data_IF_967413289661
#
_entry.id   IF_967413289661
#
_cell.length_a   1.000
_cell.length_b   1.000
_cell.length_c   1.000
_cell.angle_alpha   90.00
_cell.angle_beta   90.00
_cell.angle_gamma   90.00
#
_symmetry.space_group_name_H-M   'P 1'
#
loop_
_entity.id
_entity.type
_entity.pdbx_description
1 polymer ?
#
# COMPACT_ATOMS: atom_id res chain seq x y z
N UNK A 1 -18.66 11.30 21.02
CA UNK A 1 -18.50 11.22 19.47
C UNK A 1 -17.09 10.52 18.86
N UNK A 2 -17.34 9.35 18.48
CA UNK A 2 -15.72 8.98 18.07
C UNK A 2 -15.78 9.68 16.06
N UNK A 3 -14.63 10.28 16.21
CA UNK A 3 -14.42 11.24 15.12
C UNK A 3 -14.49 9.96 13.60
N UNK A 4 -15.15 10.26 12.82
CA UNK A 4 -15.17 9.52 11.94
C UNK A 4 -14.31 8.84 10.81
N UNK A 5 -13.49 9.55 10.92
CA UNK A 5 -12.34 9.70 9.88
C UNK A 5 -10.58 8.60 11.08
N UNK A 6 -11.52 8.27 12.30
CA UNK A 6 -9.79 8.44 13.86
C UNK A 6 -9.68 7.16 12.00
N UNK A 7 -7.86 7.04 12.42
CA UNK A 7 -6.86 6.05 12.25
C UNK A 7 -7.29 4.60 12.70
N UNK A 8 -7.38 3.37 11.46
CA UNK A 8 -7.34 2.17 12.32
C UNK A 8 -6.03 1.44 12.22
N UNK A 9 -5.61 1.42 13.71
CA UNK A 9 -4.44 0.80 13.93
C UNK A 9 -3.82 -0.26 13.74
N UNK A 10 -3.39 -1.19 12.76
CA UNK A 10 -3.12 -2.60 12.67
C UNK A 10 -2.05 -3.22 13.07
N UNK A 11 -1.51 -3.98 13.67
CA UNK A 11 -0.69 -4.79 14.45
C UNK A 11 -1.08 -6.08 13.98
N UNK A 12 -1.86 -6.50 13.58
CA UNK A 12 -1.91 -8.17 13.25
C UNK A 12 -1.28 -8.30 12.07
N UNK A 13 -1.09 -9.25 11.63
CA UNK A 13 -0.13 -10.14 10.59
C UNK A 13 -1.11 -9.97 9.09
N UNK A 14 -2.01 -10.23 8.69
CA UNK A 14 -2.94 -9.85 7.94
C UNK A 14 -3.90 -8.69 8.40
N UNK A 15 -4.45 -8.49 7.27
CA UNK A 15 -5.75 -7.30 7.29
C UNK A 15 -6.41 -7.68 5.84
N UNK A 16 -7.58 -7.73 5.77
CA UNK A 16 -8.60 -7.56 4.68
C UNK A 16 -9.33 -6.00 4.78
N UNK A 17 -8.91 -5.22 3.93
CA UNK A 17 -9.53 -3.88 3.88
C UNK A 17 -11.22 -4.26 3.26
N UNK A 18 -12.17 -3.74 3.98
CA UNK A 18 -13.34 -3.12 3.78
C UNK A 18 -14.02 -1.74 3.29
N UNK A 19 -14.76 -1.80 2.42
CA UNK A 19 -15.13 -0.51 2.08
C UNK A 19 -16.16 0.22 3.44
N UNK A 20 -17.03 -0.59 3.97
CA UNK A 20 -17.51 0.14 5.35
C UNK A 20 -16.85 0.43 6.44
N UNK A 21 -15.77 -0.01 6.87
CA UNK A 21 -14.74 0.42 7.98
C UNK A 21 -13.74 1.16 7.40
N UNK A 22 -13.02 0.49 6.28
CA UNK A 22 -12.04 1.27 5.96
C UNK A 22 -11.95 2.51 4.83
N UNK A 23 -13.10 2.25 4.31
CA UNK A 23 -13.23 3.22 3.15
C UNK A 23 -12.87 4.83 3.56
N UNK A 24 -11.96 5.72 3.15
CA UNK A 24 -11.93 7.20 3.42
C UNK A 24 -11.42 7.82 4.84
N UNK A 25 -10.98 6.45 5.82
CA UNK A 25 -10.23 6.59 6.80
C UNK A 25 -8.48 6.17 6.54
N UNK A 26 -7.31 6.35 7.27
CA UNK A 26 -6.59 6.10 7.37
C UNK A 26 -6.10 4.45 7.71
N UNK A 27 -5.74 3.84 7.74
CA UNK A 27 -5.18 2.69 7.64
C UNK A 27 -3.46 2.76 8.33
N UNK A 28 -3.47 2.43 9.91
CA UNK A 28 -1.67 2.49 9.88
C UNK A 28 -1.36 1.55 10.56
N UNK A 29 -0.32 0.68 9.88
CA UNK A 29 0.79 -0.46 9.70
C UNK A 29 1.20 -0.02 10.96
N UNK A 30 1.24 -0.81 11.89
CA UNK A 30 1.77 -0.43 13.17
C UNK A 30 3.27 -1.91 13.82
N UNK A 31 3.65 -2.67 12.91
CA UNK A 31 4.01 -4.23 13.04
C UNK A 31 5.36 -4.13 12.26
N UNK A 32 6.42 -4.19 12.97
CA UNK A 32 7.74 -4.02 12.67
C UNK A 32 8.03 -5.75 11.94
N UNK A 33 7.16 -6.29 11.92
CA UNK A 33 7.44 -7.58 11.25
C UNK A 33 6.59 -7.90 9.97
N UNK A 34 6.40 -6.41 9.56
CA UNK A 34 5.16 -6.41 8.55
C UNK A 34 3.89 -7.07 8.92
N UNK A 35 2.93 -6.57 7.44
CA UNK A 35 1.34 -7.16 7.59
C UNK A 35 1.52 -7.47 6.25
N UNK A 36 0.52 -8.26 5.75
CA UNK A 36 -0.27 -8.26 4.45
C UNK A 36 -1.79 -7.75 4.52
N UNK A 37 -2.23 -6.75 3.22
CA UNK A 37 -2.79 -6.36 3.08
C UNK A 37 -4.28 -6.35 2.05
N UNK A 38 -4.52 -7.46 2.25
CA UNK A 38 -5.70 -7.13 0.78
C UNK A 38 -6.63 -6.23 0.15
N UNK A 39 -6.95 -5.61 -0.48
CA UNK A 39 -8.14 -4.78 -0.92
C UNK A 39 -8.87 -5.60 -1.56
N UNK A 40 -10.29 -5.21 -1.06
CA UNK A 40 -11.72 -5.57 -2.04
C UNK A 40 -11.62 -5.74 -3.35
N UNK A 41 -12.29 -6.80 -4.35
CA UNK A 41 -12.22 -6.62 -5.45
C UNK A 41 -12.78 -5.24 -5.77
N UNK A 42 -11.75 -4.82 -6.85
CA UNK A 42 -12.35 -3.70 -7.95
C UNK A 42 -14.02 -3.46 -8.87
N UNK A 43 -14.56 -2.80 -7.96
CA UNK A 43 -15.90 -2.33 -8.98
C UNK A 43 -16.03 -1.29 -9.45
N UNK A 44 -14.91 -0.43 -9.42
CA UNK A 44 -14.96 1.25 -10.15
C UNK A 44 -15.96 1.88 -9.32
N UNK A 45 -16.14 1.68 -7.89
CA UNK A 45 -16.92 2.49 -6.84
C UNK A 45 -16.46 3.74 -6.82
N UNK A 46 -14.92 3.89 -6.62
CA UNK A 46 -13.88 5.56 -6.27
C UNK A 46 -13.91 4.99 -4.41
N UNK A 47 -13.56 4.07 -4.09
CA UNK A 47 -13.29 3.73 -2.87
C UNK A 47 -11.84 4.39 -2.49
N UNK A 48 -11.53 4.48 -1.64
CA UNK A 48 -10.09 4.84 -1.27
C UNK A 48 -9.96 4.38 0.15
N UNK A 49 -8.47 3.96 -0.10
CA UNK A 49 -7.75 2.95 1.14
C UNK A 49 -6.55 4.08 1.51
N UNK A 50 -6.48 4.86 2.45
CA UNK A 50 -4.57 4.83 2.50
C UNK A 50 -4.22 4.23 3.69
N UNK A 51 -3.08 3.52 3.16
CA UNK A 51 -2.22 2.75 4.19
C UNK A 51 -0.80 4.03 4.41
N UNK A 52 -0.47 3.77 6.11
CA UNK A 52 0.36 4.68 6.18
C UNK A 52 1.41 3.44 7.21
N UNK A 53 2.65 3.62 6.98
CA UNK A 53 3.54 3.21 8.16
C UNK A 53 3.76 3.71 9.48
N UNK A 54 3.45 3.14 10.51
CA UNK A 54 3.65 4.21 11.78
C UNK A 54 4.84 3.91 12.27
N UNK A 55 5.18 2.45 12.14
CA UNK A 55 6.48 1.89 12.58
C UNK A 55 7.32 1.06 11.52
N UNK A 56 8.54 1.93 11.55
CA UNK A 56 9.30 0.88 9.94
C UNK A 56 9.51 -0.57 10.21
N UNK A 57 9.33 -1.33 9.26
CA UNK A 57 9.30 -2.54 8.77
C UNK A 57 11.09 -2.99 9.12
N UNK A 58 11.13 -3.64 9.79
CA UNK A 58 12.64 -4.40 10.21
C UNK A 58 12.22 -6.02 9.73
N UNK A 59 11.50 -6.78 10.13
CA UNK A 59 11.58 -7.96 9.62
C UNK A 59 10.20 -8.45 8.77
N UNK A 60 10.89 -9.49 7.70
CA UNK A 60 9.68 -9.50 5.96
C UNK A 60 9.34 -8.23 5.54
N UNK A 61 8.17 -8.25 5.49
CA UNK A 61 7.25 -6.89 4.55
C UNK A 61 6.05 -6.56 4.81
N UNK A 62 5.71 -5.26 4.78
CA UNK A 62 4.66 -5.04 4.50
C UNK A 62 4.16 -4.83 2.70
N UNK A 63 3.06 -5.83 2.90
CA UNK A 63 2.43 -6.28 1.87
C UNK A 63 1.45 -5.73 1.02
N UNK A 64 0.76 -4.99 0.30
CA UNK A 64 -0.42 -4.28 -0.18
C UNK A 64 -1.12 -5.18 -1.51
N UNK A 65 -1.83 -5.89 -1.72
CA UNK A 65 -2.07 -6.84 -2.80
C UNK A 65 -3.63 -6.76 -3.22
N UNK A 66 -4.17 -7.02 -4.79
CA UNK A 66 -5.15 -7.29 -5.17
C UNK A 66 -5.83 -8.16 -4.21
N UNK A 67 -7.56 -8.09 -5.08
CA UNK A 67 -8.59 -9.21 -4.27
C UNK A 67 -8.26 -10.60 -5.08
N UNK A 68 -8.21 -10.29 -6.64
CA UNK A 68 -7.94 -11.48 -7.22
C UNK A 68 -7.00 -10.91 -8.12
N UNK A 69 -6.37 -12.29 -9.66
CA UNK A 69 -5.89 -12.10 -10.55
C UNK A 69 -6.16 -10.91 -11.98
N UNK A 70 -7.44 -10.43 -11.74
CA UNK A 70 -7.83 -9.60 -12.66
C UNK A 70 -7.81 -8.29 -12.35
N UNK A 71 -7.74 -8.06 -11.05
CA UNK A 71 -7.55 -6.70 -10.91
C UNK A 71 -6.04 -6.02 -10.59
N UNK A 72 -5.94 -5.29 -11.12
CA UNK A 72 -4.42 -4.54 -11.35
C UNK A 72 -4.31 -2.92 -10.71
N UNK A 73 -2.97 -2.84 -10.64
CA UNK A 73 -2.70 -1.43 -9.99
C UNK A 73 -1.97 -1.07 -10.99
N UNK A 74 -2.37 0.78 -11.09
CA UNK A 74 -1.97 1.58 -11.87
C UNK A 74 -1.72 3.10 -11.30
N UNK A 75 -0.21 3.58 -11.58
CA UNK A 75 0.38 4.61 -11.37
C UNK A 75 1.49 4.75 -11.24
N UNK A 76 2.12 5.42 -10.07
CA UNK A 76 3.75 5.72 -9.56
C UNK A 76 3.56 5.70 -8.41
N UNK A 77 4.50 5.23 -7.61
CA UNK A 77 5.21 6.19 -6.12
C UNK A 77 6.15 6.15 -6.00
N UNK A 78 6.54 7.63 -5.60
CA UNK A 78 8.14 7.99 -5.20
C UNK A 78 8.64 7.22 -4.12
N UNK A 79 9.79 6.49 -4.43
CA UNK A 79 10.62 5.99 -3.77
C UNK A 79 11.87 6.84 -3.14
N UNK A 80 12.27 6.87 -1.95
CA UNK A 80 13.07 8.39 -1.58
C UNK A 80 14.15 7.71 -0.38
N UNK A 81 15.34 7.81 -0.34
CA UNK A 81 16.46 7.93 0.60
C UNK A 81 16.77 9.75 0.97
N UNK A 82 16.63 10.00 -0.17
CA UNK A 82 16.87 11.44 -0.37
C UNK A 82 16.24 12.61 -1.39
N UNK A 83 16.73 13.70 -1.61
CA UNK A 83 15.90 14.55 -2.47
C UNK A 83 15.89 14.00 -3.97
N UNK A 84 16.93 13.42 -4.36
CA UNK A 84 17.65 12.16 -5.50
C UNK A 84 16.43 11.38 -6.04
N UNK A 85 15.61 10.67 -5.19
CA UNK A 85 14.93 9.75 -5.04
C UNK A 85 14.03 9.38 -6.16
N UNK A 86 13.77 8.22 -6.24
CA UNK A 86 13.07 7.42 -7.72
C UNK A 86 11.23 7.18 -7.46
N UNK A 87 10.75 7.61 -8.89
CA UNK A 87 9.60 7.30 -9.08
C UNK A 87 9.24 5.95 -10.08
N UNK A 88 8.23 4.94 -9.29
CA UNK A 88 8.83 3.73 -9.65
C UNK A 88 7.05 4.00 -10.21
N UNK A 89 6.95 3.37 -11.51
CA UNK A 89 5.49 3.09 -12.35
C UNK A 89 5.53 2.05 -12.10
N UNK A 90 4.02 1.58 -12.04
CA UNK A 90 3.59 0.04 -12.16
C UNK A 90 3.75 -0.78 -13.82
N UNK A 91 3.87 -1.81 -13.51
CA UNK A 91 3.74 -2.93 -14.96
C UNK A 91 2.22 -2.61 -15.18
N UNK A 92 2.36 -3.39 -16.53
CA UNK A 92 0.79 -3.49 -16.97
C UNK A 92 -0.19 -4.69 -16.28
N UNK A 93 0.94 -5.89 -15.25
CA UNK A 93 0.43 -6.94 -14.92
C UNK A 93 0.73 -6.55 -13.14
N UNK A 94 1.13 -4.91 -12.39
CA UNK A 94 1.62 -4.98 -11.27
C UNK A 94 -0.16 -5.25 -10.37
N UNK A 95 0.27 -6.08 -9.73
CA UNK A 95 -1.13 -6.48 -8.36
C UNK A 95 -0.76 -6.58 -6.95
N UNK A 96 0.69 -6.09 -6.88
CA UNK A 96 0.92 -6.37 -5.44
C UNK A 96 2.13 -4.88 -5.24
N UNK A 97 2.11 -4.57 -3.92
CA UNK A 97 3.00 -3.73 -3.60
C UNK A 97 4.10 -4.15 -2.48
N UNK A 98 5.28 -4.12 -2.33
CA UNK A 98 5.86 -5.19 -1.09
C UNK A 98 6.72 -4.19 -0.95
N UNK A 99 6.58 -3.37 0.81
CA UNK A 99 7.65 -2.81 1.58
C UNK A 99 8.52 -3.55 2.47
N UNK A 100 9.48 -3.31 1.78
CA UNK A 100 10.61 -3.94 2.87
C UNK A 100 11.38 -3.36 4.31
N UNK A 101 11.15 -2.17 4.36
CA UNK A 101 11.75 -1.31 5.18
C UNK A 101 13.05 -0.92 5.03
N UNK A 102 13.23 -1.05 3.77
CA UNK A 102 15.10 -0.62 2.89
C UNK A 102 14.50 -0.25 1.62
N UNK A 103 15.30 -1.65 0.63
CA UNK A 103 15.02 -0.65 -1.06
C UNK A 103 14.03 -0.52 -1.68
N UNK A 104 12.58 -1.03 -0.92
CA UNK A 104 11.26 -0.82 -1.95
C UNK A 104 10.37 -0.14 -1.02
N UNK A 105 11.28 0.39 -0.03
CA UNK A 105 10.30 1.56 1.26
C UNK A 105 9.98 0.31 2.25
N UNK A 106 9.03 1.45 3.68
CA UNK A 106 8.45 0.73 4.38
C UNK A 106 9.14 1.43 5.77
N UNK A 107 9.94 2.31 5.58
CA UNK A 107 10.47 3.16 6.71
C UNK A 107 9.19 4.21 7.55
N UNK A 108 9.09 4.13 8.89
CA UNK A 108 7.94 4.72 9.40
C UNK A 108 7.83 6.36 8.46
N UNK A 109 7.00 6.78 8.01
CA UNK A 109 5.94 7.62 7.11
C UNK A 109 6.13 7.50 6.17
N UNK A 110 6.54 6.39 5.14
CA UNK A 110 5.94 5.82 4.09
C UNK A 110 4.07 5.74 4.00
N UNK A 111 3.62 5.96 3.02
CA UNK A 111 2.00 6.06 2.45
C UNK A 111 2.22 5.75 1.22
N UNK A 112 0.37 4.79 1.24
CA UNK A 112 0.24 4.67 -0.22
C UNK A 112 -1.32 4.65 -0.21
N UNK A 113 -2.06 5.44 -0.93
CA UNK A 113 -3.40 5.60 -0.92
C UNK A 113 -3.45 5.14 -2.45
N UNK A 114 -4.83 4.10 -2.39
CA UNK A 114 -5.18 3.60 -3.46
C UNK A 114 -6.95 3.72 -3.84
N UNK A 115 -7.27 3.91 -4.92
CA UNK A 115 -8.36 4.38 -5.51
C UNK A 115 -9.19 3.64 -6.23
N UNK A 116 -10.06 3.05 -5.76
CA UNK A 116 -11.06 2.27 -7.23
C UNK A 116 -11.40 3.41 -7.88
N UNK A 117 -10.69 2.99 -9.14
CA UNK A 117 -11.13 4.06 -10.64
C UNK A 117 -12.00 3.26 -11.53
N UNK A 118 -12.04 2.03 -11.88
CA UNK A 118 -12.61 1.53 -12.90
C UNK A 118 -12.82 0.13 -12.68
N UNK A 119 -13.74 -0.86 -13.06
CA UNK A 119 -14.01 -2.09 -12.93
C UNK A 119 -12.34 -3.17 -13.09
N UNK A 120 -11.69 -3.69 -12.21
CA UNK A 120 -9.89 -4.39 -12.24
C UNK A 120 -8.87 -3.51 -12.18
N UNK A 121 -9.64 -2.18 -11.68
CA UNK A 121 -8.16 -0.99 -11.77
C UNK A 121 -8.49 -0.30 -10.37
N UNK A 122 -7.10 -0.61 -9.72
CA UNK A 122 -6.69 0.69 -8.77
C UNK A 122 -5.70 1.65 -9.03
N UNK A 123 -6.00 2.84 -8.77
CA UNK A 123 -5.36 4.05 -9.02
C UNK A 123 -4.03 3.96 -7.87
N UNK A 124 -3.19 4.17 -8.17
CA UNK A 124 -2.23 3.98 -7.15
C UNK A 124 -0.85 5.08 -7.16
N UNK A 125 -1.08 5.65 -6.17
CA UNK A 125 0.15 6.96 -5.62
C UNK A 125 0.42 7.07 -4.14
N UNK A 126 1.40 7.83 -3.89
CA UNK A 126 2.28 7.65 -2.78
C UNK A 126 3.70 8.45 -2.33
N UNK A 127 4.29 8.05 -0.99
CA UNK A 127 5.72 8.01 -1.10
C UNK A 127 6.03 7.44 -0.52
N UNK A 128 7.29 6.75 -0.41
CA UNK A 128 7.73 5.33 0.64
C UNK A 128 9.40 6.03 0.75
N UNK A 129 9.66 5.96 1.86
CA UNK A 129 10.83 6.29 2.29
C UNK A 129 11.75 5.20 2.74
N UNK A 130 12.97 5.13 2.35
CA UNK A 130 13.43 4.18 2.07
C UNK A 130 14.72 4.32 2.66
N UNK A 131 15.76 3.18 3.20
CA UNK A 131 17.23 3.63 3.66
C UNK A 131 18.54 2.77 2.95
N UNK A 132 17.90 1.91 1.95
CA UNK A 132 19.02 1.50 0.59
C UNK A 132 18.82 1.73 -0.66
N UNK A 133 19.24 1.97 -1.49
CA UNK A 133 19.44 2.35 -2.77
C UNK A 133 17.77 1.81 -3.37
N UNK A 134 16.89 2.66 -4.12
CA UNK A 134 15.46 2.47 -4.38
C UNK A 134 15.76 1.83 -5.90
N UNK A 135 14.60 0.59 -5.25
CA UNK A 135 14.14 -0.17 -6.03
C UNK A 135 12.65 -0.41 -6.06
N UNK A 136 12.21 -1.03 -7.75
CA UNK A 136 10.89 -0.82 -7.17
C UNK A 136 9.58 -1.58 -6.42
N UNK A 137 8.94 -1.31 -5.62
CA UNK A 137 7.92 -1.77 -4.95
C UNK A 137 6.87 -3.19 -5.16
N UNK A 138 6.52 -2.78 -7.23
CA UNK A 138 5.46 -3.34 -7.77
C UNK A 138 5.93 -4.46 -8.17
N UNK A 139 5.45 -5.39 -8.40
CA UNK A 139 5.29 -6.87 -8.60
C UNK A 139 3.99 -7.56 -9.11
N UNK A 140 4.25 -8.91 -9.93
CA UNK A 140 2.95 -9.62 -10.34
C UNK A 140 3.07 -11.18 -9.43
N UNK A 141 2.11 -10.87 -8.05
CA UNK A 141 2.05 -12.48 -7.09
C UNK A 141 0.66 -12.57 -7.15
N UNK A 142 -0.18 -12.26 -7.45
CA UNK A 142 -1.70 -12.73 -7.27
C UNK A 142 -1.84 -13.60 -8.13
N UNK A 143 -2.54 -14.43 -8.07
CA UNK A 143 -3.01 -16.03 -9.68
C UNK A 143 -3.96 -16.21 -9.04
#
# INVERSE_FOLDING_TARGET
MAYALQPINVTAATLTLDKETHSETVVTANREAGTTITLPASEGKGAKYRVFVGTTITSNSLIIQVANATDIMAGTLAVSTDIGGTVAPTAADSDTITMNGSTTGGVKGSYVELIDVSSGVWAVRGGLVSTGVEATPFSAAVS
#
